data_IF_423848735502
#
_entry.id   IF_423848735502
#
_cell.length_a   1.000
_cell.length_b   1.000
_cell.length_c   1.000
_cell.angle_alpha   90.00
_cell.angle_beta   90.00
_cell.angle_gamma   90.00
#
_symmetry.space_group_name_H-M   'P 1'
#
loop_
_entity.id
_entity.type
_entity.pdbx_description
1 polymer ?
#
# COMPACT_ATOMS: atom_id res chain seq x y z
N UNK A 1 15.62 8.70 24.49
CA UNK A 1 16.10 9.00 23.11
C UNK A 1 15.68 8.93 21.89
N UNK A 2 16.24 10.03 21.08
CA UNK A 2 16.44 10.70 19.92
C UNK A 2 14.88 10.05 18.99
N UNK A 3 13.87 10.35 18.86
CA UNK A 3 12.99 10.02 17.86
C UNK A 3 13.44 10.71 16.42
N UNK A 4 14.24 10.12 15.92
CA UNK A 4 14.81 10.24 14.24
C UNK A 4 13.52 10.20 13.22
N UNK A 5 12.41 10.72 13.42
CA UNK A 5 11.81 11.28 12.31
C UNK A 5 12.09 10.62 11.01
N UNK A 6 12.31 9.88 10.58
CA UNK A 6 12.94 9.73 8.76
C UNK A 6 12.69 10.67 7.71
N UNK A 7 11.71 11.47 8.07
CA UNK A 7 11.22 12.29 6.81
C UNK A 7 10.92 14.00 7.69
N UNK A 8 11.87 14.11 9.18
CA UNK A 8 11.39 15.25 9.75
C UNK A 8 10.07 16.30 9.22
N UNK A 9 9.11 15.31 9.84
CA UNK A 9 7.70 15.35 9.60
C UNK A 9 6.92 15.91 8.50
N UNK A 10 7.79 15.50 7.38
CA UNK A 10 7.13 15.67 6.14
C UNK A 10 5.83 15.22 6.02
N UNK A 11 4.72 15.78 5.58
CA UNK A 11 3.57 15.10 5.25
C UNK A 11 3.30 15.26 3.56
N UNK A 12 4.09 13.99 3.39
CA UNK A 12 4.13 13.97 1.97
C UNK A 12 2.74 13.87 0.64
N UNK A 13 1.45 13.39 1.26
CA UNK A 13 0.77 14.22 0.46
C UNK A 13 0.34 16.11 0.67
N UNK A 14 0.47 16.55 1.48
CA UNK A 14 0.86 18.00 1.60
C UNK A 14 1.89 18.67 0.24
N UNK A 15 3.22 17.85 0.75
CA UNK A 15 4.24 18.58 -0.19
C UNK A 15 3.92 18.02 -1.52
N UNK A 16 3.21 17.07 -2.47
CA UNK A 16 2.85 16.65 -3.21
C UNK A 16 2.27 17.57 -3.95
N UNK A 17 0.94 17.73 -3.59
CA UNK A 17 0.36 18.88 -4.16
C UNK A 17 0.55 20.58 -3.91
N UNK A 18 1.60 20.59 -3.08
CA UNK A 18 2.26 22.00 -3.53
C UNK A 18 3.70 22.32 -4.01
N UNK A 19 4.08 21.21 -4.61
CA UNK A 19 5.36 21.61 -5.03
C UNK A 19 5.50 21.14 -6.62
N UNK A 20 5.99 21.55 -7.73
CA UNK A 20 6.39 21.51 -9.29
C UNK A 20 6.93 20.30 -9.03
N UNK A 21 6.40 19.72 -10.84
CA UNK A 21 7.21 18.61 -11.05
C UNK A 21 8.99 18.59 -11.38
N UNK A 22 9.89 17.88 -10.74
CA UNK A 22 11.04 17.53 -10.64
C UNK A 22 11.19 18.45 -9.10
N UNK A 23 10.50 18.69 -8.05
CA UNK A 23 10.76 19.31 -6.96
C UNK A 23 11.59 18.21 -6.28
N UNK A 24 12.38 18.55 -5.15
CA UNK A 24 12.70 17.58 -4.51
C UNK A 24 12.79 17.77 -3.19
N UNK A 25 12.95 16.94 -2.41
CA UNK A 25 12.93 17.44 -0.82
C UNK A 25 14.18 16.54 -0.30
N UNK A 26 15.44 17.38 0.21
CA UNK A 26 16.35 16.40 0.94
C UNK A 26 16.08 16.10 2.26
N UNK A 27 16.24 14.77 3.22
CA UNK A 27 16.09 14.69 4.60
C UNK A 27 17.62 13.99 4.96
N UNK A 28 17.58 13.56 6.19
CA UNK A 28 18.81 13.06 6.52
C UNK A 28 19.16 11.96 5.91
N UNK A 29 18.18 10.47 5.97
CA UNK A 29 18.71 9.44 5.35
C UNK A 29 17.53 9.08 3.66
N UNK A 30 16.94 10.19 4.03
CA UNK A 30 15.81 9.91 2.67
C UNK A 30 15.86 10.97 1.14
N UNK A 31 15.37 11.17 0.22
CA UNK A 31 15.35 11.66 -0.66
C UNK A 31 13.97 11.54 -1.12
N UNK A 32 13.19 12.48 -1.46
CA UNK A 32 12.54 12.55 -1.84
C UNK A 32 11.91 13.30 -2.91
N UNK A 33 11.50 13.09 -4.25
CA UNK A 33 11.41 13.25 -5.78
C UNK A 33 10.16 13.32 -5.98
N UNK A 34 9.10 14.28 -6.61
CA UNK A 34 8.41 14.64 -7.49
C UNK A 34 8.44 14.11 -8.92
N UNK A 35 8.56 13.33 -9.84
CA UNK A 35 8.26 12.75 -10.77
C UNK A 35 7.76 13.40 -12.15
N UNK A 36 6.65 13.30 -11.71
CA UNK A 36 5.97 13.84 -12.88
C UNK A 36 4.03 14.47 -11.71
N UNK A 37 3.10 14.36 -12.13
CA UNK A 37 2.08 14.78 -11.98
C UNK A 37 1.14 14.07 -11.10
N UNK A 38 1.54 12.79 -11.33
CA UNK A 38 0.88 11.46 -10.53
C UNK A 38 2.21 11.02 -9.18
N UNK A 39 3.25 11.42 -10.01
CA UNK A 39 4.31 9.81 -9.28
C UNK A 39 5.44 10.86 -8.48
N UNK A 40 5.70 10.15 -7.18
CA UNK A 40 6.72 10.64 -5.98
C UNK A 40 7.55 8.73 -5.99
N UNK A 41 9.29 9.16 -6.02
CA UNK A 41 9.90 8.28 -5.61
C UNK A 41 10.77 8.91 -4.09
N UNK A 42 10.56 7.83 -3.37
CA UNK A 42 11.06 7.75 -1.82
C UNK A 42 12.38 6.96 -1.98
N UNK A 43 13.44 7.54 -2.03
CA UNK A 43 15.08 6.70 -1.85
C UNK A 43 15.58 6.98 -0.35
N UNK A 44 15.73 5.84 0.22
CA UNK A 44 16.23 5.64 1.17
C UNK A 44 17.36 5.10 1.26
N UNK A 45 18.99 6.16 1.89
CA UNK A 45 20.19 5.69 1.87
C UNK A 45 20.77 4.45 2.15
N UNK A 46 19.70 3.31 2.94
CA UNK A 46 19.47 2.29 2.79
C UNK A 46 19.37 1.26 1.26
N UNK A 47 19.22 1.92 0.23
CA UNK A 47 19.04 1.39 -1.27
C UNK A 47 17.35 1.34 -1.52
N UNK A 48 16.69 1.25 -0.18
CA UNK A 48 15.30 1.21 -0.47
C UNK A 48 14.54 1.90 -1.57
N UNK A 49 13.89 1.46 -2.18
CA UNK A 49 12.88 2.92 -3.17
C UNK A 49 11.62 2.76 -3.31
N UNK A 50 10.87 3.70 -2.62
CA UNK A 50 9.50 3.46 -2.60
C UNK A 50 8.54 4.49 -4.12
N UNK A 51 8.19 4.20 -4.67
CA UNK A 51 7.23 4.68 -5.79
C UNK A 51 5.93 4.80 -5.43
N UNK A 52 5.24 6.18 -5.57
CA UNK A 52 3.83 6.18 -5.05
C UNK A 52 3.11 6.78 -6.06
N UNK A 53 2.19 6.20 -6.64
CA UNK A 53 1.16 6.91 -7.57
C UNK A 53 0.03 7.37 -6.48
N UNK A 54 -0.22 8.68 -7.10
CA UNK A 54 -1.25 9.99 -6.82
C UNK A 54 -2.29 10.07 -7.93
N UNK A 55 -3.33 9.31 -7.00
CA UNK A 55 -4.84 10.06 -7.59
C UNK A 55 -5.02 11.32 -7.59
N UNK A 56 -4.57 11.82 -8.73
CA UNK A 56 -5.01 13.85 -8.81
C UNK A 56 -6.39 14.13 -8.42
N UNK A 57 -7.29 13.33 -9.18
CA UNK A 57 -8.43 14.24 -9.16
C UNK A 57 -9.51 13.90 -7.95
N UNK A 58 -8.60 12.52 -6.87
CA UNK A 58 -9.67 12.63 -5.91
C UNK A 58 -8.67 12.89 -4.63
N UNK A 59 -7.57 13.22 -4.69
CA UNK A 59 -6.73 13.43 -3.45
C UNK A 59 -6.73 11.79 -2.64
N UNK A 60 -5.74 11.27 -3.58
CA UNK A 60 -5.35 10.54 -2.37
C UNK A 60 -3.96 9.14 -3.36
N UNK A 61 -3.64 7.96 -2.94
CA UNK A 61 -2.36 6.88 -3.51
C UNK A 61 -3.04 6.10 -4.27
N UNK A 62 -3.01 5.92 -5.15
CA UNK A 62 -3.56 4.68 -6.03
C UNK A 62 -2.75 3.23 -5.94
N UNK A 63 -1.30 3.33 -5.74
CA UNK A 63 -0.58 2.32 -5.25
C UNK A 63 0.83 2.83 -5.11
N UNK A 64 1.68 1.88 -4.32
CA UNK A 64 2.88 1.73 -4.38
C UNK A 64 3.47 0.82 -4.70
N UNK A 65 4.88 0.78 -5.11
CA UNK A 65 5.90 0.01 -5.97
C UNK A 65 6.98 0.30 -5.10
N UNK A 66 7.44 -0.88 -4.38
CA UNK A 66 8.89 -1.38 -3.37
C UNK A 66 9.97 -1.65 -4.41
N UNK A 67 10.83 -0.95 -3.98
CA UNK A 67 11.89 -1.39 -4.56
C UNK A 67 13.22 -1.97 -3.34
N UNK A 68 13.41 -3.56 -3.30
CA UNK A 68 14.13 -3.98 -2.13
C UNK A 68 15.69 -4.20 -2.73
N UNK A 69 16.60 -3.81 -2.34
CA UNK A 69 18.11 -4.66 -3.22
C UNK A 69 18.19 -5.53 -2.80
N UNK A 70 19.15 -6.63 -3.77
CA UNK A 70 19.07 -7.99 -3.57
C UNK A 70 19.83 -8.77 -1.72
N UNK A 71 20.64 -7.59 -1.27
CA UNK A 71 21.22 -8.01 -0.36
C UNK A 71 20.06 -8.07 1.32
N UNK A 72 18.73 -7.71 0.98
CA UNK A 72 17.84 -8.35 2.03
C UNK A 72 16.99 -9.37 1.43
N UNK A 73 17.24 -10.41 0.39
CA UNK A 73 16.41 -11.53 0.24
C UNK A 73 16.71 -12.40 1.42
N UNK A 74 15.84 -13.02 1.67
CA UNK A 74 15.78 -13.94 2.96
C UNK A 74 15.99 -13.54 4.13
N UNK A 75 15.73 -12.03 4.45
CA UNK A 75 15.61 -11.49 5.45
C UNK A 75 14.93 -10.29 5.67
N UNK A 76 13.53 -10.36 4.67
CA UNK A 76 12.61 -9.36 4.88
C UNK A 76 10.97 -10.04 5.71
N UNK A 77 10.79 -9.10 6.36
CA UNK A 77 8.88 -9.66 6.84
C UNK A 77 7.79 -9.08 6.62
N UNK A 78 7.04 -9.00 6.86
CA UNK A 78 5.95 -8.27 7.01
C UNK A 78 4.53 -8.48 5.46
N UNK A 79 3.74 -8.14 5.44
CA UNK A 79 2.75 -7.52 4.30
C UNK A 79 3.35 -8.09 2.80
N UNK A 80 4.56 -8.08 3.12
CA UNK A 80 5.14 -8.38 1.45
C UNK A 80 6.45 -9.59 1.42
N UNK A 81 5.79 -10.38 2.43
CA UNK A 81 6.82 -11.77 2.74
C UNK A 81 8.00 -11.85 3.07
N UNK A 82 9.00 -12.91 2.37
CA UNK A 82 10.39 -13.13 3.28
C UNK A 82 11.07 -12.91 1.74
N UNK A 83 10.84 -12.56 0.84
CA UNK A 83 11.90 -12.23 -0.48
C UNK A 83 12.89 -13.07 -1.11
N UNK A 84 12.15 -14.83 -0.87
CA UNK A 84 13.00 -15.82 -0.80
C UNK A 84 13.05 -16.48 -2.33
N UNK A 85 11.95 -16.06 -3.08
CA UNK A 85 11.17 -16.53 -4.27
C UNK A 85 10.61 -17.98 -4.16
N UNK A 86 9.89 -17.92 -3.09
CA UNK A 86 8.84 -19.10 -2.25
C UNK A 86 7.42 -18.60 -2.17
N UNK A 87 6.48 -18.19 -2.83
CA UNK A 87 4.90 -17.60 -2.59
C UNK A 87 4.51 -18.51 -1.13
N UNK A 88 4.88 -19.56 -1.11
CA UNK A 88 3.99 -20.42 0.13
C UNK A 88 4.22 -20.36 1.31
N UNK A 89 5.47 -19.29 1.40
CA UNK A 89 5.50 -18.71 3.30
C UNK A 89 5.81 -17.29 3.65
N UNK A 90 5.10 -16.57 2.21
CA UNK A 90 4.96 -14.75 2.21
C UNK A 90 3.87 -14.58 3.18
N UNK A 91 2.82 -15.43 3.47
CA UNK A 91 1.67 -15.09 4.48
C UNK A 91 2.54 -15.78 5.91
N UNK A 92 3.07 -15.25 6.11
CA UNK A 92 4.02 -15.66 7.25
C UNK A 92 3.17 -14.56 8.26
N UNK A 93 2.84 -14.86 9.77
CA UNK A 93 2.43 -14.18 10.80
C UNK A 93 3.63 -14.04 11.72
N UNK A 94 3.78 -12.35 11.80
CA UNK A 94 4.81 -12.33 13.28
C UNK A 94 4.99 -13.16 14.38
N UNK A 95 4.30 -14.00 14.46
CA UNK A 95 4.32 -15.25 15.74
C UNK A 95 5.08 -16.50 14.66
N UNK A 96 4.88 -16.57 13.45
CA UNK A 96 6.21 -17.63 12.81
C UNK A 96 4.93 -18.63 12.13
N UNK A 97 3.32 -18.56 12.19
CA UNK A 97 2.63 -19.28 11.49
C UNK A 97 2.51 -18.99 10.29
N UNK A 98 2.12 -19.87 9.08
CA UNK A 98 2.58 -19.92 7.62
C UNK A 98 0.65 -19.46 7.34
N UNK A 99 -0.62 -18.90 7.15
CA UNK A 99 -1.33 -18.85 5.96
C UNK A 99 -1.17 -19.37 4.50
N UNK A 100 -1.78 -20.19 4.07
CA UNK A 100 -2.09 -20.92 3.21
C UNK A 100 -2.14 -19.41 2.07
N UNK A 101 -1.77 -19.28 0.89
CA UNK A 101 -2.13 -18.95 -0.22
C UNK A 101 -3.52 -19.13 -0.88
N UNK A 102 -3.77 -20.10 -0.70
CA UNK A 102 -5.44 -20.85 -0.74
C UNK A 102 -5.96 -20.12 -0.44
N UNK A 103 -6.25 -19.65 0.81
CA UNK A 103 -7.18 -19.22 1.87
C UNK A 103 -7.56 -18.41 1.15
N UNK A 104 -8.92 -18.15 1.86
CA UNK A 104 -10.13 -17.33 1.42
C UNK A 104 -9.98 -16.17 1.58
N UNK A 105 -10.10 -14.25 1.06
CA UNK A 105 -9.45 -13.45 1.48
C UNK A 105 -9.53 -12.81 2.47
N UNK A 106 -11.20 -13.40 3.37
CA UNK A 106 -11.46 -12.87 4.60
C UNK A 106 -10.49 -13.65 5.26
N UNK A 107 -10.26 -14.42 5.51
CA UNK A 107 -8.77 -15.29 6.73
C UNK A 107 -7.62 -14.49 6.22
N UNK A 108 -6.81 -14.28 4.92
CA UNK A 108 -6.11 -13.98 4.73
C UNK A 108 -5.77 -12.25 5.40
N UNK A 109 -6.93 -11.49 5.50
CA UNK A 109 -7.22 -10.23 5.93
C UNK A 109 -7.01 -10.71 7.74
N UNK A 110 -7.68 -11.41 8.03
CA UNK A 110 -8.06 -11.48 9.80
C UNK A 110 -6.97 -11.93 10.08
N UNK A 111 -6.42 -13.11 9.87
CA UNK A 111 -5.54 -14.54 10.23
C UNK A 111 -4.42 -14.09 9.94
N UNK A 112 -3.82 -13.12 8.83
CA UNK A 112 -2.80 -12.87 8.02
C UNK A 112 -2.44 -10.99 8.54
N UNK A 113 -3.58 -10.26 7.99
CA UNK A 113 -3.18 -9.04 7.58
C UNK A 113 -3.16 -8.15 8.73
N UNK A 114 -4.04 -8.39 9.47
CA UNK A 114 -4.69 -7.76 10.88
C UNK A 114 -3.32 -8.11 12.16
N UNK A 115 -2.58 -9.27 11.83
CA UNK A 115 -1.87 -9.79 12.74
C UNK A 115 -0.40 -8.63 12.70
N UNK A 116 -0.30 -8.05 11.57
CA UNK A 116 0.77 -6.84 11.24
C UNK A 116 0.32 -5.30 11.21
N UNK A 117 -1.18 -5.45 12.07
CA UNK A 117 -0.73 -4.22 12.99
C UNK A 117 -0.09 -3.95 13.46
N UNK A 118 0.36 -2.23 13.37
CA UNK A 118 1.23 -1.04 13.88
C UNK A 118 0.47 -1.29 15.27
N UNK A 119 0.42 -1.89 16.54
CA UNK A 119 -0.46 -1.51 17.43
C UNK A 119 -0.71 -0.30 18.53
N UNK A 120 0.82 0.90 18.33
CA UNK A 120 0.88 1.97 18.89
C UNK A 120 1.27 2.76 18.37
N UNK A 121 0.94 4.04 17.96
CA UNK A 121 1.69 5.79 17.30
C UNK A 121 3.34 5.32 18.23
N UNK A 122 3.55 4.78 18.97
CA UNK A 122 4.93 5.19 19.90
C UNK A 122 5.66 4.34 18.52
N UNK A 123 5.32 3.26 18.28
CA UNK A 123 5.72 1.49 17.09
C UNK A 123 5.81 2.05 15.86
N UNK A 124 4.96 3.16 14.93
CA UNK A 124 4.64 3.99 13.91
C UNK A 124 5.78 4.78 13.63
N UNK A 125 6.04 4.56 12.40
CA UNK A 125 7.55 5.35 12.07
C UNK A 125 7.16 6.67 10.93
N UNK A 126 5.66 6.96 10.88
CA UNK A 126 4.72 7.27 10.51
C UNK A 126 4.46 8.64 11.42
N UNK A 127 4.21 9.81 10.76
CA UNK A 127 3.96 10.94 12.05
C UNK A 127 2.56 11.32 12.18
N UNK A 128 1.58 11.12 11.71
CA UNK A 128 0.18 10.87 11.44
C UNK A 128 -0.53 10.30 12.83
N UNK A 129 -0.76 11.02 13.70
CA UNK A 129 -1.60 10.61 14.87
C UNK A 129 -2.95 10.71 14.86
N UNK A 130 -3.63 11.49 13.98
CA UNK A 130 -4.65 11.56 13.84
C UNK A 130 -5.92 10.37 12.70
N UNK A 131 -4.83 9.65 11.95
CA UNK A 131 -5.57 8.70 11.47
C UNK A 131 -5.87 7.03 12.13
N UNK A 132 -4.62 7.13 13.38
CA UNK A 132 -4.57 6.13 13.86
C UNK A 132 -5.86 5.50 14.55
N UNK A 133 -6.32 6.96 15.10
CA UNK A 133 -7.76 6.68 15.96
C UNK A 133 -8.72 6.56 15.06
N UNK A 134 -8.77 6.33 13.49
CA UNK A 134 -9.69 6.46 12.70
C UNK A 134 -9.98 4.44 11.48
N UNK A 135 -8.94 3.79 12.24
CA UNK A 135 -8.38 2.49 11.42
C UNK A 135 -9.11 1.72 11.76
N UNK A 136 -9.10 1.64 12.84
CA UNK A 136 -9.79 0.53 14.29
C UNK A 136 -10.87 -0.15 13.73
N UNK A 137 -11.87 0.49 12.85
CA UNK A 137 -13.19 -0.19 12.55
C UNK A 137 -13.14 -0.56 11.04
N UNK A 138 -11.99 -0.15 10.07
CA UNK A 138 -11.89 -0.76 8.65
C UNK A 138 -12.02 -2.11 8.69
N UNK A 139 -13.09 -2.60 8.00
CA UNK A 139 -13.49 -4.23 7.33
C UNK A 139 -13.67 -3.81 5.51
N UNK A 140 -12.47 -4.22 5.28
CA UNK A 140 -12.89 -4.49 3.74
C UNK A 140 -13.89 -5.00 3.15
N UNK A 141 -14.28 -4.95 1.66
CA UNK A 141 -15.13 -5.59 0.89
C UNK A 141 -14.51 -6.93 0.80
N UNK A 142 -14.83 -7.89 1.10
CA UNK A 142 -14.18 -9.24 0.50
C UNK A 142 -14.98 -9.63 -0.61
N UNK A 143 -13.92 -10.33 -1.81
CA UNK A 143 -14.36 -10.47 -2.80
C UNK A 143 -15.20 -11.56 -2.85
N UNK A 144 -14.93 -12.93 -1.71
CA UNK A 144 -15.85 -14.04 -1.39
C UNK A 144 -17.32 -13.86 -0.90
N UNK A 145 -17.35 -12.02 -0.22
CA UNK A 145 -18.92 -11.74 -0.12
C UNK A 145 -19.47 -11.03 -1.38
N UNK A 146 -18.97 -10.56 -2.42
CA UNK A 146 -19.43 -10.02 -3.15
C UNK A 146 -20.45 -10.63 -4.15
N UNK A 147 -21.74 -10.25 -3.98
CA UNK A 147 -22.54 -10.73 -5.55
C UNK A 147 -22.62 -9.92 -6.66
N UNK A 148 -22.14 -10.74 -7.71
CA UNK A 148 -21.30 -9.92 -8.65
C UNK A 148 -22.82 -9.62 -10.00
N UNK A 149 -22.92 -8.47 -9.75
CA UNK A 149 -23.88 -7.88 -11.39
C UNK A 149 -23.07 -8.73 -12.75
N UNK A 150 -24.46 -8.52 -13.25
CA UNK A 150 -24.02 -9.09 -14.66
C UNK A 150 -23.59 -7.95 -15.70
N UNK A 151 -24.24 -6.80 -15.87
CA UNK A 151 -23.85 -5.48 -16.21
C UNK A 151 -22.45 -4.98 -15.93
N UNK A 152 -21.57 -5.08 -14.55
CA UNK A 152 -20.07 -5.43 -14.41
C UNK A 152 -19.28 -6.36 -15.08
N UNK A 153 -19.75 -7.70 -15.16
CA UNK A 153 -19.12 -8.36 -15.83
C UNK A 153 -18.80 -8.12 -17.33
N UNK A 154 -19.85 -7.89 -17.80
CA UNK A 154 -19.74 -7.20 -18.86
C UNK A 154 -18.72 -6.26 -19.18
N UNK A 155 -19.30 -5.26 -18.77
CA UNK A 155 -18.37 -3.69 -19.03
C UNK A 155 -16.56 -4.45 -18.51
N UNK A 156 -16.36 -4.83 -17.36
CA UNK A 156 -14.85 -5.57 -17.33
C UNK A 156 -14.64 -7.10 -17.94
N UNK A 157 -15.07 -7.36 -18.98
CA UNK A 157 -14.82 -8.39 -19.77
C UNK A 157 -14.30 -9.62 -18.83
N UNK A 158 -14.96 -10.03 -17.60
CA UNK A 158 -14.64 -11.07 -16.70
C UNK A 158 -13.53 -10.63 -16.72
N UNK A 159 -12.74 -9.71 -16.42
CA UNK A 159 -11.74 -9.27 -15.41
C UNK A 159 -11.65 -9.04 -14.32
N UNK A 160 -11.08 -10.21 -13.21
CA UNK A 160 -11.53 -10.15 -11.62
C UNK A 160 -11.38 -8.95 -11.08
N UNK A 161 -10.10 -8.42 -11.29
CA UNK A 161 -9.62 -6.85 -11.00
C UNK A 161 -10.32 -6.07 -11.01
N UNK A 162 -10.87 -5.78 -12.43
CA UNK A 162 -11.71 -4.58 -12.85
C UNK A 162 -13.00 -4.74 -12.07
N UNK A 163 -13.26 -5.99 -11.86
CA UNK A 163 -14.93 -6.06 -11.43
C UNK A 163 -14.52 -5.82 -10.20
N UNK A 164 -13.88 -6.61 -9.13
CA UNK A 164 -13.74 -5.91 -7.84
C UNK A 164 -13.37 -4.39 -7.28
N UNK A 165 -12.48 -4.05 -8.45
CA UNK A 165 -12.02 -2.30 -8.01
C UNK A 165 -13.23 -1.32 -8.34
N UNK A 166 -14.56 -1.89 -9.29
CA UNK A 166 -15.53 -1.17 -9.75
C UNK A 166 -16.70 -1.23 -8.83
N UNK A 167 -16.81 -2.35 -7.93
CA UNK A 167 -17.33 -2.87 -6.51
C UNK A 167 -17.10 -1.91 -5.08
N UNK A 168 -15.91 -2.03 -5.65
CA UNK A 168 -15.31 -0.81 -4.15
C UNK A 168 -15.24 0.08 -4.60
N UNK A 169 -15.27 0.63 -5.62
CA UNK A 169 -14.54 2.06 -5.64
C UNK A 169 -16.54 2.64 -5.51
N UNK A 170 -17.37 1.78 -6.24
CA UNK A 170 -18.60 2.38 -6.71
C UNK A 170 -18.94 3.30 -7.80
N UNK A 171 -17.43 3.19 -8.47
CA UNK A 171 -17.41 3.95 -9.70
C UNK A 171 -17.59 2.69 -10.95
N UNK A 172 -18.91 2.86 -11.36
CA UNK A 172 -20.13 2.62 -12.24
C UNK A 172 -19.29 3.31 -13.76
N UNK A 173 -18.32 2.74 -14.17
CA UNK A 173 -18.20 2.99 -15.32
C UNK A 173 -17.50 4.29 -15.28
N UNK A 174 -16.13 4.45 -15.18
CA UNK A 174 -15.13 5.42 -15.56
C UNK A 174 -13.49 4.78 -15.78
N UNK A 175 -13.54 3.54 -15.24
CA UNK A 175 -12.16 2.76 -15.73
C UNK A 175 -12.01 2.17 -16.85
N UNK A 176 -13.77 1.91 -17.27
CA UNK A 176 -13.70 0.60 -18.68
C UNK A 176 -13.71 2.04 -20.13
N UNK A 177 -13.83 3.02 -20.00
CA UNK A 177 -13.49 4.01 -21.15
C UNK A 177 -12.28 4.22 -21.06
N UNK A 178 -11.27 4.03 -20.53
CA UNK A 178 -9.90 4.27 -20.57
C UNK A 178 -8.66 3.08 -20.88
N UNK A 179 -8.95 1.97 -20.90
CA UNK A 179 -8.63 0.97 -21.46
C UNK A 179 -8.89 0.02 -23.14
#
# INVERSE_FOLDING_TARGET
AAHETFLGELNLTDWFFSVDNGASYQGDLVEVIKTDVTTVNVIFQSGFGITIHFLTEFGGVLDLLLMVPPRYNNNTVGLLGVMNNNPSDDLTTPDGRIIPISSVDKQIFNDFGQEWHVATVNDSIFFDKLHFSRRISFVPVFKSEIKMPDDVKIACHGDESCIYDSLVTGAYIKFVDNF
#
